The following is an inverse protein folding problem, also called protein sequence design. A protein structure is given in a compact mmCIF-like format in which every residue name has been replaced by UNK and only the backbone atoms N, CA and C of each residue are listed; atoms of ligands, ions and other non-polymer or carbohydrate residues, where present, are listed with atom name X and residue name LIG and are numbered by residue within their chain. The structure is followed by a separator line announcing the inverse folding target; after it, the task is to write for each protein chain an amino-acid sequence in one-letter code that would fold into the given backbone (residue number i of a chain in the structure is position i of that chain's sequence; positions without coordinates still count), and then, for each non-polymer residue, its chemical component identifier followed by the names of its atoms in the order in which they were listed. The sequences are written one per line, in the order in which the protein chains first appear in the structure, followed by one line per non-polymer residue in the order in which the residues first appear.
data_IF_041587325495
#
_entry.id   IF_041587325495
#
_cell.length_a   1.000
_cell.length_b   1.000
_cell.length_c   1.000
_cell.angle_alpha   90.00
_cell.angle_beta   90.00
_cell.angle_gamma   90.00
#
_symmetry.space_group_name_H-M   'P 1'
#
loop_
_entity.id
_entity.type
_entity.pdbx_description
1 polymer ?
#
# COMPACT_ATOMS: atom_id res chain seq x y z
N UNK A 1 -17.47 58.84 -13.95
CA UNK A 1 -16.41 58.81 -14.46
C UNK A 1 -16.06 57.76 -14.59
N UNK A 2 -15.69 57.06 -16.00
CA UNK A 2 -15.87 55.43 -16.73
C UNK A 2 -14.52 54.87 -15.97
N UNK A 3 -14.53 52.95 -16.92
CA UNK A 3 -14.01 52.29 -17.00
C UNK A 3 -13.39 51.17 -15.89
N UNK A 4 -13.94 49.92 -16.02
CA UNK A 4 -13.56 48.35 -16.70
C UNK A 4 -13.00 47.81 -16.40
N UNK A 5 -13.23 46.19 -16.66
CA UNK A 5 -12.57 45.15 -17.04
C UNK A 5 -12.40 44.58 -15.48
N UNK A 6 -12.67 42.98 -15.72
CA UNK A 6 -12.67 41.99 -16.67
C UNK A 6 -12.76 40.58 -15.55
N UNK A 7 -13.60 39.32 -15.80
CA UNK A 7 -14.25 38.65 -14.71
C UNK A 7 -12.92 37.31 -14.87
N UNK A 8 -13.23 36.36 -13.77
CA UNK A 8 -12.89 34.95 -13.84
C UNK A 8 -11.54 34.33 -13.90
N UNK A 9 -11.10 33.55 -12.85
CA UNK A 9 -10.20 32.51 -13.13
C UNK A 9 -8.96 32.92 -12.68
N UNK A 10 -8.25 32.27 -11.45
CA UNK A 10 -7.41 31.02 -11.49
C UNK A 10 -6.66 30.07 -10.27
N UNK A 11 -7.74 29.47 -10.15
CA UNK A 11 -6.92 28.07 -9.83
C UNK A 11 -6.32 28.29 -8.48
N UNK A 12 -6.47 27.80 -7.41
CA UNK A 12 -5.81 27.08 -5.99
C UNK A 12 -6.42 25.53 -6.42
N UNK A 13 -6.69 24.74 -7.60
CA UNK A 13 -6.57 23.59 -7.23
C UNK A 13 -5.52 22.84 -7.14
N UNK A 14 -6.14 21.83 -6.18
CA UNK A 14 -5.21 21.38 -5.44
C UNK A 14 -5.07 20.57 -3.86
N UNK A 15 -5.61 20.78 -3.59
CA UNK A 15 -6.30 20.15 -1.60
C UNK A 15 -7.30 19.11 -1.97
N UNK A 16 -7.23 18.31 -2.46
CA UNK A 16 -8.12 16.75 -2.67
C UNK A 16 -7.18 16.68 -1.35
N UNK A 17 -7.93 17.28 -0.28
CA UNK A 17 -7.80 16.36 1.26
C UNK A 17 -8.67 15.35 1.31
N UNK A 18 -8.70 14.14 0.90
CA UNK A 18 -9.58 12.97 0.72
C UNK A 18 -9.73 12.86 2.29
N UNK A 19 -10.50 14.02 2.97
CA UNK A 19 -11.24 13.42 4.30
C UNK A 19 -11.73 12.21 3.74
N UNK A 20 -10.93 10.92 3.88
CA UNK A 20 -11.32 9.48 4.66
C UNK A 20 -13.11 9.80 5.54
N UNK A 21 -13.87 10.36 5.24
CA UNK A 21 -15.03 10.20 5.94
C UNK A 21 -15.04 8.32 6.44
N UNK A 22 -15.00 7.83 7.93
CA UNK A 22 -15.17 6.66 8.14
C UNK A 22 -16.77 6.42 8.80
N UNK A 23 -17.51 5.99 7.36
CA UNK A 23 -18.64 6.23 7.65
C UNK A 23 -18.39 4.48 8.28
N UNK A 24 -19.31 4.68 9.73
CA UNK A 24 -19.49 3.04 10.30
C UNK A 24 -20.81 2.17 9.21
N UNK A 25 -19.80 1.31 8.24
CA UNK A 25 -20.03 0.17 7.74
C UNK A 25 -20.91 -0.72 8.73
N UNK A 26 -22.12 -0.91 8.83
CA UNK A 26 -22.69 -2.21 8.95
C UNK A 26 -21.82 -3.57 8.91
N UNK A 27 -20.96 -4.35 10.00
CA UNK A 27 -20.56 -5.61 9.55
C UNK A 27 -21.73 -6.52 9.40
N UNK A 28 -22.17 -6.32 7.78
CA UNK A 28 -22.52 -7.69 7.25
C UNK A 28 -20.99 -8.06 6.89
N UNK A 29 -21.53 -9.53 7.28
CA UNK A 29 -20.61 -10.47 7.33
C UNK A 29 -20.34 -10.97 5.29
N UNK A 30 -19.64 -9.69 5.25
CA UNK A 30 -19.52 -10.02 3.52
C UNK A 30 -17.80 -10.95 3.60
N UNK A 31 -18.04 -12.41 2.94
CA UNK A 31 -17.11 -13.32 3.21
C UNK A 31 -15.96 -12.37 2.40
N UNK A 32 -15.09 -11.88 3.45
CA UNK A 32 -13.89 -11.19 2.36
C UNK A 32 -13.15 -12.42 2.00
N UNK A 33 -12.52 -12.33 0.51
CA UNK A 33 -12.06 -13.33 -0.04
C UNK A 33 -10.26 -13.36 1.13
N UNK A 34 -10.11 -13.93 1.33
CA UNK A 34 -8.85 -14.31 2.12
C UNK A 34 -7.74 -13.75 1.47
N UNK A 35 -7.04 -13.41 0.14
CA UNK A 35 -6.40 -12.72 -0.37
C UNK A 35 -6.75 -10.97 0.14
N UNK A 36 -8.04 -10.50 0.18
CA UNK A 36 -8.04 -9.41 1.08
C UNK A 36 -7.82 -9.32 2.33
N UNK A 37 -8.40 -10.01 3.07
CA UNK A 37 -8.03 -10.04 4.50
C UNK A 37 -6.35 -9.90 5.05
N UNK A 38 -5.47 -11.12 3.84
CA UNK A 38 -4.31 -10.92 3.67
C UNK A 38 -3.46 -9.62 3.48
N UNK A 39 -3.86 -8.87 2.24
CA UNK A 39 -4.06 -7.60 2.14
C UNK A 39 -3.98 -6.29 3.44
N UNK A 40 -5.46 -6.69 3.85
CA UNK A 40 -5.63 -5.73 5.29
C UNK A 40 -4.57 -5.88 6.08
N UNK A 41 -3.88 -7.22 7.10
CA UNK A 41 -2.92 -7.41 7.86
C UNK A 41 -1.64 -7.07 7.12
N UNK A 42 -1.59 -7.27 6.24
CA UNK A 42 -0.33 -6.52 5.61
C UNK A 42 -0.61 -4.99 5.70
N UNK A 43 -1.80 -4.07 5.45
CA UNK A 43 -1.74 -2.77 5.14
C UNK A 43 -1.88 -2.13 6.47
N UNK A 44 -2.73 -3.27 8.06
CA UNK A 44 -2.33 -2.24 8.94
C UNK A 44 -1.25 -2.71 10.02
N UNK A 45 -0.06 -3.58 9.54
CA UNK A 45 0.77 -4.10 10.31
C UNK A 45 0.47 -3.94 11.69
N UNK A 46 -0.19 -3.85 12.37
CA UNK A 46 -0.92 -4.00 13.81
C UNK A 46 0.89 -4.51 15.08
N UNK A 47 1.29 -5.44 14.49
CA UNK A 47 2.68 -5.86 14.84
C UNK A 47 3.92 -5.39 14.89
N UNK A 48 4.15 -4.72 13.26
CA UNK A 48 5.18 -4.17 12.89
C UNK A 48 6.07 -4.70 12.48
N UNK A 49 5.45 -6.35 11.74
CA UNK A 49 6.19 -7.26 11.21
C UNK A 49 5.98 -7.09 9.81
N UNK A 50 6.02 -6.07 9.48
CA UNK A 50 6.24 -5.88 8.01
C UNK A 50 7.16 -4.72 7.40
N UNK A 51 7.67 -3.65 7.97
CA UNK A 51 8.38 -2.78 7.75
C UNK A 51 10.05 -3.22 8.04
N UNK A 52 10.52 -4.46 7.58
CA UNK A 52 12.13 -4.92 7.59
C UNK A 52 11.71 -4.32 5.75
N UNK A 53 13.12 -4.18 5.74
CA UNK A 53 13.23 -3.32 4.51
C UNK A 53 14.47 -3.60 3.41
N UNK A 54 14.75 -3.56 1.97
CA UNK A 54 15.73 -3.68 1.52
C UNK A 54 17.18 -3.13 2.01
N UNK A 55 18.47 -3.93 2.35
CA UNK A 55 19.58 -2.72 2.80
C UNK A 55 19.71 -2.22 1.35
N UNK A 56 20.06 -0.29 2.15
CA UNK A 56 20.00 0.82 1.82
C UNK A 56 18.96 1.35 0.82
N UNK A 57 17.45 0.74 0.84
CA UNK A 57 16.55 0.95 0.47
C UNK A 57 14.88 1.22 1.72
N UNK A 58 15.10 2.01 2.19
CA UNK A 58 14.21 1.93 3.50
C UNK A 58 12.57 2.15 2.82
N UNK A 59 12.40 2.62 1.80
CA UNK A 59 11.12 2.64 0.97
C UNK A 59 10.71 1.33 0.70
N UNK A 60 11.58 0.27 0.18
CA UNK A 60 11.47 -0.66 0.02
C UNK A 60 11.01 -1.87 1.17
N UNK A 61 10.19 -1.55 1.39
CA UNK A 61 9.96 -2.36 3.06
C UNK A 61 8.96 -3.76 2.37
N UNK A 62 8.79 -4.70 3.41
CA UNK A 62 7.82 -6.32 2.41
C UNK A 62 6.72 -5.57 2.51
N UNK A 63 6.32 -4.68 3.54
CA UNK A 63 4.81 -4.30 3.43
C UNK A 63 4.34 -3.59 1.69
N UNK A 64 5.56 -2.51 1.44
CA UNK A 64 5.31 -1.84 0.29
C UNK A 64 5.75 -2.64 -1.13
N UNK A 65 6.15 -3.66 -1.09
CA UNK A 65 6.90 -4.43 -2.09
C UNK A 65 5.36 -5.76 -2.38
N UNK A 66 4.74 -6.16 -1.29
CA UNK A 66 3.90 -7.07 -1.30
C UNK A 66 2.33 -6.64 -1.66
N UNK A 67 1.78 -5.38 -1.25
CA UNK A 67 1.38 -4.11 -1.79
C UNK A 67 0.81 -4.22 -3.41
N UNK A 68 2.14 -3.80 -3.08
CA UNK A 68 2.45 -3.46 -4.61
C UNK A 68 1.81 -4.84 -5.47
N UNK A 69 2.42 -5.97 -5.55
CA UNK A 69 1.91 -7.50 -6.00
C UNK A 69 0.43 -7.64 -5.88
N UNK A 70 -0.30 -7.37 -4.60
CA UNK A 70 -0.89 -7.62 -4.61
C UNK A 70 -2.15 -6.88 -5.33
N UNK A 71 -1.88 -5.43 -5.57
CA UNK A 71 -2.40 -4.37 -6.69
C UNK A 71 -2.23 -4.79 -7.94
N UNK A 72 -1.59 -6.03 -8.34
CA UNK A 72 -1.26 -6.65 -9.71
C UNK A 72 -0.22 -6.22 -10.19
N UNK A 73 0.81 -5.45 -9.83
CA UNK A 73 2.53 -4.88 -10.61
C UNK A 73 3.25 -5.90 -11.04
N UNK A 74 3.92 -6.26 -11.59
CA UNK A 74 4.83 -7.52 -11.80
C UNK A 74 5.60 -7.16 -11.22
N UNK A 75 6.54 -7.77 -11.02
CA UNK A 75 7.89 -7.99 -10.42
C UNK A 75 8.95 -6.75 -11.28
N UNK A 76 9.33 -6.52 -12.67
CA UNK A 76 9.70 -5.80 -13.64
C UNK A 76 9.63 -4.47 -12.87
N UNK A 77 7.82 -4.04 -12.84
CA UNK A 77 7.84 -3.12 -12.56
C UNK A 77 8.12 -2.33 -11.31
N UNK A 78 7.77 -3.40 -10.41
CA UNK A 78 8.61 -3.11 -8.57
C UNK A 78 9.68 -2.41 -8.61
N UNK A 79 10.41 -3.53 -9.41
CA UNK A 79 12.33 -3.23 -9.83
C UNK A 79 12.30 -1.69 -10.05
N UNK A 80 11.62 -1.37 -11.38
CA UNK A 80 11.64 0.03 -11.74
C UNK A 80 11.45 0.50 -10.76
N UNK A 81 10.75 0.78 -10.22
CA UNK A 81 9.99 1.93 -8.98
C UNK A 81 10.71 2.10 -7.69
N UNK A 82 11.25 0.62 -7.49
CA UNK A 82 13.04 0.94 -6.41
C UNK A 82 13.66 1.09 -6.60
N UNK A 83 14.36 1.03 -7.66
CA UNK A 83 15.52 0.98 -8.19
C UNK A 83 16.36 -0.28 -7.98
N UNK A 84 15.72 -1.39 -7.61
CA UNK A 84 16.45 -2.87 -7.29
C UNK A 84 16.17 -3.69 -8.27
N UNK A 85 16.98 -4.72 -8.36
CA UNK A 85 17.23 -6.04 -9.35
C UNK A 85 16.03 -6.29 -9.36
N UNK A 86 15.58 -7.23 -9.60
CA UNK A 86 14.37 -8.76 -9.68
C UNK A 86 15.07 -9.77 -8.82
N UNK A 87 15.88 -10.03 -9.22
CA UNK A 87 16.65 -10.95 -8.03
C UNK A 87 17.27 -10.59 -6.80
N UNK A 88 17.27 -9.52 -6.44
CA UNK A 88 17.72 -9.34 -5.00
C UNK A 88 16.43 -8.81 -4.41
N UNK A 89 15.16 -8.29 -5.48
CA UNK A 89 13.84 -8.31 -4.75
C UNK A 89 13.64 -9.31 -4.59
N UNK A 90 13.39 -10.22 -5.17
CA UNK A 90 12.38 -11.73 -5.08
C UNK A 90 13.01 -12.36 -3.93
N UNK A 91 14.64 -12.69 -3.59
CA UNK A 91 15.38 -13.04 -3.16
C UNK A 91 15.01 -12.37 -0.90
N UNK A 92 14.46 -11.10 -1.37
CA UNK A 92 13.93 -10.45 -0.23
C UNK A 92 12.87 -11.07 0.24
N UNK A 93 11.65 -10.89 -1.00
CA UNK A 93 10.44 -10.74 -0.41
C UNK A 93 10.31 -12.76 -0.34
N UNK A 94 10.85 -13.75 -0.98
CA UNK A 94 10.46 -14.84 -0.45
C UNK A 94 11.14 -15.10 1.22
N UNK A 95 12.40 -14.49 1.13
CA UNK A 95 13.03 -15.17 2.41
C UNK A 95 11.79 -14.27 3.69
N UNK A 96 11.74 -13.37 3.43
CA UNK A 96 10.85 -12.62 4.67
C UNK A 96 9.20 -13.45 4.53
N UNK A 97 8.97 -13.50 2.98
CA UNK A 97 7.49 -14.64 3.20
C UNK A 97 7.70 -15.40 4.08
N UNK A 98 9.03 -16.43 4.30
CA UNK A 98 8.92 -17.71 5.03
C UNK A 98 9.00 -16.87 6.59
N UNK A 99 9.49 -15.99 6.69
CA UNK A 99 9.37 -15.53 8.53
C UNK A 99 7.93 -14.86 8.91
N UNK A 100 7.33 -14.19 7.73
CA UNK A 100 5.75 -13.66 8.03
C UNK A 100 4.51 -14.73 7.96
N UNK A 101 4.64 -15.31 6.75
CA UNK A 101 3.95 -16.44 6.53
C UNK A 101 2.79 -16.98 7.43
N UNK A 102 3.78 -17.83 8.54
CA UNK A 102 3.24 -18.41 9.32
C UNK A 102 2.54 -17.78 10.49
N UNK A 103 2.88 -15.95 10.72
CA UNK A 103 2.13 -14.96 11.21
C UNK A 103 0.82 -14.95 10.49
N UNK A 104 0.94 -14.47 9.49
CA UNK A 104 -0.31 -14.22 8.97
C UNK A 104 -1.56 -15.39 8.74
N UNK A 105 -0.76 -16.31 8.53
CA UNK A 105 -2.02 -17.61 8.69
C UNK A 105 -2.53 -17.55 9.79
N UNK A 106 -1.50 -17.77 11.18
CA UNK A 106 -2.25 -17.20 12.27
C UNK A 106 -3.41 -16.64 12.55
N UNK A 107 -3.14 -15.54 11.80
CA UNK A 107 -3.90 -13.80 12.24
C UNK A 107 -5.02 -13.87 11.48
N UNK A 108 -5.59 -14.54 10.50
CA UNK A 108 -6.49 -15.13 9.41
C UNK A 108 -7.60 -16.21 10.23
N UNK A 109 -6.55 -17.12 10.69
CA UNK A 109 -7.47 -18.59 10.99
C UNK A 109 -7.95 -18.32 12.33
N UNK A 110 -7.59 -17.45 13.32
CA UNK A 110 -8.05 -17.24 14.80
C UNK A 110 -9.07 -16.08 14.68
#
# INVERSE_FOLDING_TARGET
MAQASLPLSSTLSGLNKKSITIENIPQSEIDIPLSEKVRQYIYEDPDRLFQKHIRNHPEATFQTIALAYLDGKKWKEISKLFGISVPTLSHFYQRYLKEVAPKIKKSIQE
#
